data_IF_058577618021
#
_entry.id   IF_058577618021
#
_cell.length_a   1.000
_cell.length_b   1.000
_cell.length_c   1.000
_cell.angle_alpha   90.00
_cell.angle_beta   90.00
_cell.angle_gamma   90.00
#
_symmetry.space_group_name_H-M   'P 1'
#
loop_
_entity.id
_entity.type
_entity.pdbx_description
1 polymer ?
#
# COMPACT_ATOMS: atom_id res chain seq x y z
N UNK A 1 5.34 4.78 25.77
CA UNK A 1 5.07 5.08 24.92
C UNK A 1 5.35 3.74 23.75
N UNK A 2 6.46 2.72 23.69
CA UNK A 2 6.35 2.10 22.83
C UNK A 2 4.54 1.11 22.38
N UNK A 3 3.45 0.95 23.17
CA UNK A 3 2.24 1.01 23.12
C UNK A 3 1.69 1.92 22.54
N UNK A 4 1.58 3.18 22.51
CA UNK A 4 1.01 4.04 21.43
C UNK A 4 1.47 3.82 20.68
N UNK A 5 2.91 3.58 19.76
CA UNK A 5 2.87 3.52 18.58
C UNK A 5 2.68 2.64 17.93
N UNK A 6 2.76 1.09 18.55
CA UNK A 6 2.03 -0.35 18.22
C UNK A 6 0.43 0.21 17.64
N UNK A 7 -0.10 0.83 18.97
CA UNK A 7 -1.64 1.35 18.59
C UNK A 7 -1.70 2.55 16.92
N UNK A 8 -0.98 3.26 17.10
CA UNK A 8 -0.91 4.26 15.78
C UNK A 8 -1.03 3.12 14.70
N UNK A 9 0.38 2.33 14.42
CA UNK A 9 0.59 1.14 13.29
C UNK A 9 -0.94 1.13 12.90
N UNK A 10 -0.90 0.36 13.86
CA UNK A 10 -2.47 -0.81 14.07
C UNK A 10 -3.82 0.29 13.38
N UNK A 11 -3.73 1.82 13.65
CA UNK A 11 -5.01 2.36 13.29
C UNK A 11 -4.38 3.03 11.73
N UNK A 12 -3.53 3.34 11.71
CA UNK A 12 -2.30 4.22 10.39
C UNK A 12 -2.39 3.60 9.16
N UNK A 13 -2.07 2.47 9.78
CA UNK A 13 -1.81 1.11 8.42
C UNK A 13 -2.65 0.37 8.16
N UNK A 14 -2.99 -0.26 6.90
CA UNK A 14 -3.85 -1.58 6.88
C UNK A 14 -3.13 -2.52 6.67
N UNK A 15 -3.74 -3.56 7.34
CA UNK A 15 -3.62 -4.66 7.58
C UNK A 15 -2.20 -5.55 7.73
N UNK A 16 -1.45 -4.86 9.09
CA UNK A 16 -0.14 -4.13 9.74
C UNK A 16 0.07 -5.86 9.78
N UNK A 17 1.54 -6.77 9.50
CA UNK A 17 1.89 -7.66 10.47
C UNK A 17 3.33 -7.58 10.92
N UNK A 18 3.83 -7.95 12.19
CA UNK A 18 4.77 -8.25 12.66
C UNK A 18 5.74 -8.86 12.65
N UNK A 19 6.27 -9.59 12.53
CA UNK A 19 7.43 -10.42 12.56
C UNK A 19 8.31 -10.20 13.18
N UNK A 20 9.02 -11.11 14.18
CA UNK A 20 10.31 -11.15 14.83
C UNK A 20 11.18 -12.28 13.99
N UNK A 21 12.36 -11.68 12.98
CA UNK A 21 13.00 -12.84 12.09
C UNK A 21 14.19 -13.66 13.25
N UNK A 22 14.98 -13.06 14.06
CA UNK A 22 15.96 -13.39 15.18
C UNK A 22 15.95 -12.72 15.99
N UNK A 23 16.12 -13.52 17.38
CA UNK A 23 16.80 -12.61 18.28
C UNK A 23 18.18 -13.23 19.25
N UNK A 24 19.12 -12.31 19.02
CA UNK A 24 20.07 -12.33 19.33
C UNK A 24 20.98 -11.41 20.93
N UNK A 25 21.36 -12.22 21.87
CA UNK A 25 21.80 -11.83 22.80
C UNK A 25 23.05 -11.06 22.65
N UNK A 26 23.63 -10.70 22.80
CA UNK A 26 24.90 -9.80 22.27
C UNK A 26 25.89 -9.43 23.38
N UNK A 27 25.57 -8.67 24.54
CA UNK A 27 26.04 -9.29 25.98
C UNK A 27 24.95 -9.33 26.71
N UNK A 28 25.23 -8.84 28.11
CA UNK A 28 24.41 -9.70 29.71
C UNK A 28 23.26 -8.80 29.48
N UNK A 29 23.54 -7.59 28.77
CA UNK A 29 21.90 -6.83 29.10
C UNK A 29 21.47 -6.32 27.53
N UNK A 30 22.36 -6.93 26.70
CA UNK A 30 22.44 -6.11 25.17
C UNK A 30 21.67 -7.06 24.50
N UNK A 31 20.46 -6.72 23.56
CA UNK A 31 19.71 -7.93 22.34
C UNK A 31 19.80 -7.09 21.47
N UNK A 32 19.89 -7.80 20.61
CA UNK A 32 19.58 -7.33 19.15
C UNK A 32 18.58 -8.24 18.47
N UNK A 33 17.34 -7.61 17.99
CA UNK A 33 15.97 -8.08 17.83
C UNK A 33 16.42 -8.02 15.64
N UNK A 34 16.15 -9.08 15.07
CA UNK A 34 15.75 -8.96 13.76
C UNK A 34 14.34 -8.47 13.14
N UNK A 35 14.07 -7.69 12.28
CA UNK A 35 11.99 -7.72 12.71
C UNK A 35 11.62 -7.40 11.06
N UNK A 36 11.03 -7.58 10.96
CA UNK A 36 9.78 -7.35 9.70
C UNK A 36 8.62 -7.00 9.73
N UNK A 37 8.47 -5.85 9.23
CA UNK A 37 6.92 -5.13 9.13
C UNK A 37 6.52 -5.40 7.62
N UNK A 38 5.25 -5.22 7.66
CA UNK A 38 4.34 -5.74 5.98
C UNK A 38 2.84 -4.86 6.94
N UNK A 39 2.56 -4.23 5.55
CA UNK A 39 1.29 -3.55 5.46
C UNK A 39 0.92 -3.15 4.21
N UNK A 40 -0.49 -3.00 3.74
CA UNK A 40 -0.66 -2.48 2.41
C UNK A 40 -0.79 -1.08 2.64
N UNK A 41 0.18 -0.53 1.91
CA UNK A 41 0.55 1.01 1.57
C UNK A 41 -0.79 1.61 1.28
N UNK A 42 -0.99 3.20 1.36
CA UNK A 42 -1.81 4.03 0.93
C UNK A 42 -2.74 4.01 -0.54
N UNK A 43 -1.34 4.26 -0.82
CA UNK A 43 -1.46 3.95 -2.48
C UNK A 43 -2.18 2.62 -3.39
N UNK A 44 -1.87 1.38 -2.29
CA UNK A 44 -2.99 0.45 -2.64
C UNK A 44 -4.54 0.22 -1.88
N UNK A 45 -4.56 1.05 -1.01
CA UNK A 45 -5.63 0.52 -0.81
C UNK A 45 -6.74 0.87 -1.49
N UNK A 46 -7.17 1.33 -2.51
CA UNK A 46 -8.11 1.56 -3.88
C UNK A 46 -8.32 -0.41 -4.22
N UNK A 47 -7.01 -0.99 -4.67
CA UNK A 47 -6.50 -1.83 -5.19
C UNK A 47 -6.87 -2.97 -4.46
N UNK A 48 -6.65 -3.02 -2.89
CA UNK A 48 -7.39 -3.98 -1.81
C UNK A 48 -8.90 -3.64 -2.22
N UNK A 49 -8.90 -2.79 -1.62
CA UNK A 49 -10.57 -2.39 -1.41
C UNK A 49 -11.41 -2.55 -3.19
N UNK A 50 -11.28 -2.85 -4.14
CA UNK A 50 -11.53 -3.55 -4.91
C UNK A 50 -11.48 -4.97 -4.95
N UNK A 51 -10.17 -5.82 -4.42
CA UNK A 51 -10.16 -6.98 -4.42
C UNK A 51 -11.05 -7.30 -3.34
N UNK A 52 -11.79 -6.87 -2.37
CA UNK A 52 -12.79 -6.94 -1.46
C UNK A 52 -14.07 -6.88 -1.69
N UNK A 53 -14.15 -6.23 -3.26
CA UNK A 53 -15.58 -5.84 -3.35
C UNK A 53 -15.78 -6.30 -4.91
N UNK A 54 -14.89 -7.45 -5.01
CA UNK A 54 -14.97 -7.89 -6.46
C UNK A 54 -16.66 -8.24 -7.21
N UNK A 55 -16.89 -7.52 -8.36
CA UNK A 55 -17.90 -8.01 -8.86
C UNK A 55 -18.66 -9.06 -9.16
N UNK A 56 -17.87 -10.29 -9.72
CA UNK A 56 -17.70 -11.06 -10.36
C UNK A 56 -17.38 -12.25 -9.07
N UNK A 57 -17.62 -12.23 -8.31
CA UNK A 57 -17.30 -13.11 -6.73
C UNK A 57 -16.48 -12.86 -5.61
N UNK A 58 -16.01 -14.03 -5.17
CA UNK A 58 -14.99 -14.15 -4.03
C UNK A 58 -13.35 -14.32 -4.73
N UNK A 59 -12.48 -13.21 -4.82
CA UNK A 59 -10.94 -13.19 -5.17
C UNK A 59 -10.35 -13.36 -4.16
N UNK A 60 -9.18 -14.42 -4.24
CA UNK A 60 -8.41 -14.28 -3.60
C UNK A 60 -6.90 -13.35 -3.59
N UNK A 61 -7.07 -12.82 -2.63
CA UNK A 61 -6.04 -11.56 -2.11
C UNK A 61 -4.50 -12.21 -1.75
N UNK A 62 -3.37 -12.67 -3.02
CA UNK A 62 -2.42 -12.38 -2.77
C UNK A 62 -1.12 -11.74 -2.25
N UNK A 63 -0.74 -10.99 -1.01
CA UNK A 63 -0.04 -10.32 -1.41
C UNK A 63 1.41 -10.99 -0.98
N UNK A 64 1.92 -9.97 -2.23
CA UNK A 64 3.45 -9.67 -2.37
C UNK A 64 4.01 -8.44 -2.16
N UNK A 65 5.40 -9.01 -1.63
CA UNK A 65 6.68 -7.93 -1.12
C UNK A 65 6.84 -7.34 -3.00
N UNK A 66 7.70 -6.49 -2.89
CA UNK A 66 8.50 -5.60 -3.89
C UNK A 66 9.85 -4.81 -3.46
N UNK A 67 10.47 -5.71 -2.14
CA UNK A 67 12.16 -5.27 -2.04
C UNK A 67 12.74 -5.45 -2.97
N UNK A 68 12.51 -6.72 -4.04
CA UNK A 68 13.25 -7.60 -4.22
C UNK A 68 13.63 -6.70 -5.98
N UNK A 69 12.27 -5.41 -5.62
CA UNK A 69 12.31 -4.71 -7.32
C UNK A 69 12.96 -3.44 -6.48
N UNK A 70 13.62 -3.29 -5.47
CA UNK A 70 14.16 -1.71 -4.95
C UNK A 70 14.98 -0.86 -5.97
N UNK A 71 16.13 -1.84 -6.47
CA UNK A 71 17.15 -1.31 -8.19
C UNK A 71 15.94 -0.95 -9.12
N UNK A 72 15.02 -1.42 -9.68
CA UNK A 72 14.14 -0.92 -10.42
C UNK A 72 13.41 0.43 -10.38
N UNK A 73 13.58 0.96 -11.65
CA UNK A 73 12.80 2.20 -11.53
C UNK A 73 11.32 1.52 -11.68
N UNK A 74 10.07 2.11 -11.03
CA UNK A 74 8.70 2.01 -11.16
C UNK A 74 7.97 2.76 -11.58
N UNK A 75 8.13 2.44 -13.36
CA UNK A 75 6.69 2.90 -14.24
C UNK A 75 5.35 2.77 -13.76
N UNK A 76 4.54 3.86 -13.70
CA UNK A 76 3.19 3.20 -13.96
C UNK A 76 2.50 2.97 -15.54
N UNK A 77 2.19 2.32 -15.99
CA UNK A 77 1.17 1.94 -17.07
C UNK A 77 -0.37 1.32 -16.85
N UNK A 78 -1.27 2.18 -17.48
CA UNK A 78 -2.54 1.79 -17.52
C UNK A 78 -2.42 0.46 -18.02
N UNK A 79 -1.64 -0.37 -19.43
CA UNK A 79 -1.38 -1.81 -19.52
C UNK A 79 -1.47 -2.76 -18.37
N UNK A 80 -0.44 -1.94 -17.76
CA UNK A 80 0.06 -3.18 -16.55
C UNK A 80 -1.50 -3.28 -15.53
N UNK A 81 -2.14 -2.09 -15.46
CA UNK A 81 -3.12 -2.12 -14.53
C UNK A 81 -4.04 -3.21 -14.99
N UNK A 82 -4.43 -2.72 -16.69
CA UNK A 82 -5.06 -4.00 -17.56
C UNK A 82 -5.08 -5.45 -17.02
N UNK A 83 -3.90 -5.41 -17.67
CA UNK A 83 -3.23 -7.30 -17.18
C UNK A 83 -3.55 -7.62 -16.10
N UNK A 84 -3.33 -7.04 -14.89
CA UNK A 84 -3.45 -6.56 -13.48
C UNK A 84 -5.22 -7.47 -13.17
N UNK A 85 -6.21 -6.44 -13.58
CA UNK A 85 -7.42 -6.79 -13.80
C UNK A 85 -7.76 -7.66 -14.19
N UNK A 86 -7.24 -8.30 -15.86
CA UNK A 86 -7.62 -9.27 -16.75
C UNK A 86 -7.35 -10.60 -15.77
N UNK A 87 -6.44 -10.14 -15.51
CA UNK A 87 -5.66 -11.84 -14.49
C UNK A 87 -6.41 -12.26 -13.60
N UNK A 88 -6.90 -11.24 -12.37
CA UNK A 88 -8.10 -11.42 -11.49
C UNK A 88 -9.20 -11.71 -12.03
N UNK A 89 -9.80 -11.22 -12.88
CA UNK A 89 -10.96 -11.62 -13.77
C UNK A 89 -10.93 -13.44 -14.36
N UNK A 90 -9.73 -13.94 -14.39
CA UNK A 90 -9.76 -14.82 -15.46
C UNK A 90 -8.90 -16.18 -14.11
N UNK A 91 -8.18 -16.15 -13.53
CA UNK A 91 -7.66 -16.54 -12.33
C UNK A 91 -8.21 -16.71 -10.72
N UNK A 92 -9.39 -15.40 -10.78
CA UNK A 92 -10.05 -15.90 -9.67
C UNK A 92 -8.59 -15.07 -8.29
N UNK A 93 -7.43 -14.47 -8.76
CA UNK A 93 -6.72 -13.93 -8.02
C UNK A 93 -6.04 -12.34 -7.98
N UNK A 94 -5.67 -11.48 -7.29
CA UNK A 94 -5.45 -10.13 -7.16
C UNK A 94 -3.89 -10.86 -6.48
N UNK A 95 -2.85 -9.89 -7.03
CA UNK A 95 -1.69 -9.80 -6.76
C UNK A 95 -1.43 -8.32 -6.15
N UNK A 96 -1.24 -8.15 -5.18
CA UNK A 96 -1.16 -6.88 -4.16
C UNK A 96 0.06 -6.39 -3.83
N UNK A 97 0.74 -5.86 -4.32
CA UNK A 97 1.90 -5.17 -3.66
C UNK A 97 1.90 -4.64 -2.32
N UNK A 98 3.00 -5.29 -1.88
CA UNK A 98 2.60 -4.83 0.07
C UNK A 98 4.04 -4.07 0.36
N UNK A 99 3.60 -3.49 1.15
CA UNK A 99 5.10 -2.61 1.82
C UNK A 99 5.75 -3.83 2.80
N UNK A 100 6.98 -3.96 2.74
CA UNK A 100 7.66 -4.78 3.32
C UNK A 100 8.97 -3.48 4.25
N UNK A 101 9.02 -3.36 5.34
CA UNK A 101 10.13 -2.96 6.08
C UNK A 101 10.84 -3.88 7.21
N UNK A 102 12.14 -3.96 6.68
CA UNK A 102 13.22 -4.82 7.73
C UNK A 102 14.17 -3.72 8.44
N UNK A 103 14.26 -4.47 9.71
CA UNK A 103 15.10 -3.67 10.59
C UNK A 103 15.69 -4.39 11.48
N UNK A 104 16.86 -3.68 11.90
CA UNK A 104 17.56 -4.42 13.34
C UNK A 104 17.00 -3.44 15.19
N UNK A 105 17.06 -3.88 15.71
CA UNK A 105 16.65 -3.40 17.15
C UNK A 105 17.81 -3.77 17.92
N UNK A 106 18.20 -2.83 18.87
CA UNK A 106 19.19 -2.87 19.64
C UNK A 106 18.75 -2.67 20.53
N UNK A 107 18.53 -3.40 21.96
CA UNK A 107 18.09 -2.52 23.26
C UNK A 107 19.17 -3.20 24.11
N UNK A 108 19.39 -2.22 24.63
CA UNK A 108 20.39 -2.04 25.90
C UNK A 108 19.59 -2.09 27.08
N UNK A 109 19.46 -2.90 28.17
CA UNK A 109 18.99 -2.64 29.84
C UNK A 109 19.64 -2.62 30.95
N UNK A 110 18.91 -1.90 31.37
CA UNK A 110 20.13 -1.34 33.11
C UNK A 110 19.23 -1.90 34.07
N UNK A 111 19.72 -2.81 35.06
CA UNK A 111 18.82 -3.09 35.92
C UNK A 111 16.89 -3.47 35.63
N UNK A 112 17.20 -4.16 34.78
CA UNK A 112 15.79 -4.61 33.97
C UNK A 112 14.71 -3.00 33.72
N UNK A 113 15.33 -2.20 33.91
CA UNK A 113 14.97 -1.05 32.92
C UNK A 113 15.64 -1.05 31.15
N UNK A 114 15.11 -0.76 30.21
CA UNK A 114 15.30 -0.06 28.67
C UNK A 114 16.58 0.75 28.92
N UNK A 115 17.36 1.03 28.68
CA UNK A 115 18.35 2.63 28.64
C UNK A 115 18.31 3.11 27.54
N UNK A 116 18.57 2.13 26.78
CA UNK A 116 18.77 2.56 25.25
C UNK A 116 18.29 2.07 24.28
N UNK A 117 17.43 2.24 23.14
CA UNK A 117 17.25 1.56 22.02
C UNK A 117 16.94 2.41 20.91
N UNK A 118 18.10 1.80 19.88
CA UNK A 118 18.49 2.29 18.88
C UNK A 118 17.84 1.20 17.83
N UNK A 119 17.47 1.77 16.39
CA UNK A 119 16.89 0.95 15.22
C UNK A 119 17.42 1.70 14.14
N UNK A 120 17.91 0.09 13.72
CA UNK A 120 18.76 0.33 12.00
C UNK A 120 17.46 0.30 11.08
N UNK A 121 17.65 0.75 10.01
CA UNK A 121 16.40 0.24 8.90
C UNK A 121 17.64 -0.10 7.70
N UNK A 122 17.32 -1.08 7.13
CA UNK A 122 17.39 -1.87 6.15
C UNK A 122 17.53 -0.99 4.91
N UNK A 123 16.53 -0.40 5.16
CA UNK A 123 16.10 0.25 3.58
C UNK A 123 16.44 1.56 3.69
N UNK A 124 16.46 2.62 4.59
CA UNK A 124 17.18 3.91 5.05
C UNK A 124 18.91 3.87 4.78
N UNK A 125 19.56 2.79 4.61
CA UNK A 125 21.07 2.25 4.57
C UNK A 125 21.43 2.28 2.85
N UNK A 126 20.27 1.77 2.50
CA UNK A 126 19.80 1.11 0.90
C UNK A 126 20.18 2.46 0.28
N UNK A 127 18.61 3.50 0.68
CA UNK A 127 18.57 4.26 0.01
C UNK A 127 19.94 5.75 0.41
N UNK A 128 20.34 5.35 1.27
CA UNK A 128 21.96 6.79 1.90
C UNK A 128 22.98 6.20 1.08
N UNK A 129 23.14 4.84 0.47
CA UNK A 129 23.84 4.42 0.02
C UNK A 129 23.61 4.67 -1.86
N UNK A 130 22.47 5.01 -2.28
CA UNK A 130 22.01 5.15 -4.03
C UNK A 130 22.00 3.92 -4.10
N UNK A 131 21.32 2.69 -3.88
CA UNK A 131 21.25 1.61 -4.42
C UNK A 131 19.86 1.60 -4.25
N UNK A 132 18.64 2.72 -3.85
CA UNK A 132 17.03 2.48 -4.17
C UNK A 132 16.97 3.02 -5.20
N UNK A 133 16.56 3.01 -6.81
CA UNK A 133 15.79 3.65 -7.52
C UNK A 133 14.55 3.77 -7.75
N UNK A 134 13.67 2.34 -6.90
CA UNK A 134 12.38 2.48 -6.72
C UNK A 134 12.05 3.56 -5.86
N UNK A 135 10.93 4.83 -6.37
CA UNK A 135 10.38 5.64 -5.42
C UNK A 135 9.45 4.92 -4.57
N UNK A 136 8.73 4.16 -4.83
CA UNK A 136 7.42 3.63 -4.68
C UNK A 136 8.03 2.73 -3.16
N UNK A 137 8.97 1.86 -3.10
CA UNK A 137 9.88 1.29 -1.60
C UNK A 137 10.10 2.25 -0.96
N UNK A 138 10.73 3.58 -1.23
CA UNK A 138 11.06 4.69 -0.73
C UNK A 138 9.63 5.51 -0.42
N UNK A 139 8.45 5.61 -0.78
CA UNK A 139 7.56 6.11 0.16
C UNK A 139 6.63 5.19 0.85
N UNK A 140 6.72 3.69 0.70
CA UNK A 140 6.18 2.68 1.41
C UNK A 140 7.12 3.40 2.63
N UNK A 141 8.56 3.03 2.77
CA UNK A 141 9.64 3.97 3.84
C UNK A 141 8.74 5.31 4.58
N UNK A 142 8.71 6.25 3.90
CA UNK A 142 8.10 6.86 4.38
C UNK A 142 6.83 7.11 5.28
N UNK A 143 5.90 6.41 4.12
CA UNK A 143 4.73 5.84 5.15
C UNK A 143 4.72 5.21 6.84
N UNK A 144 5.87 4.09 6.26
CA UNK A 144 6.03 3.67 7.63
C UNK A 144 6.35 4.62 8.99
N UNK A 145 7.38 5.38 8.64
CA UNK A 145 8.06 6.62 9.43
C UNK A 145 6.95 7.19 9.87
N UNK A 146 6.35 8.21 9.08
CA UNK A 146 5.16 8.72 9.53
C UNK A 146 4.12 8.18 10.57
N UNK A 147 3.87 6.85 10.68
CA UNK A 147 3.01 5.97 11.42
C UNK A 147 4.32 6.14 13.17
N UNK A 148 5.33 6.27 12.94
CA UNK A 148 6.37 6.31 13.85
C UNK A 148 6.32 8.14 14.77
N UNK A 149 6.15 9.17 14.13
CA UNK A 149 6.36 10.34 14.75
C UNK A 149 6.01 10.16 15.88
N UNK A 150 6.63 10.95 16.88
CA UNK A 150 6.49 11.00 18.55
C UNK A 150 5.04 12.32 18.64
N UNK A 151 4.99 11.65 19.67
CA UNK A 151 3.96 12.95 20.10
C UNK A 151 4.43 13.86 20.50
N UNK A 152 3.74 15.18 19.90
CA UNK A 152 4.18 16.48 20.18
C UNK A 152 5.07 16.57 19.32
N UNK A 153 5.62 16.67 18.43
CA UNK A 153 6.09 17.05 17.26
C UNK A 153 5.54 17.50 16.12
N UNK A 154 5.75 18.09 15.81
CA UNK A 154 5.37 18.90 14.42
C UNK A 154 5.59 18.42 13.08
N UNK A 155 5.01 17.96 11.93
CA UNK A 155 5.19 17.35 10.99
C UNK A 155 6.53 18.15 10.41
N UNK A 156 6.52 19.12 10.24
CA UNK A 156 7.40 20.14 9.79
C UNK A 156 8.67 19.57 10.14
N UNK A 157 9.03 19.32 11.66
CA UNK A 157 10.34 19.09 12.75
C UNK A 157 10.37 17.46 12.40
N UNK A 158 9.40 16.59 12.13
CA UNK A 158 9.57 15.05 11.77
C UNK A 158 10.02 15.19 10.33
N UNK A 159 9.56 15.71 9.62
CA UNK A 159 10.23 15.60 8.23
C UNK A 159 11.64 16.05 7.97
N UNK A 160 12.33 17.35 8.71
CA UNK A 160 13.68 17.51 8.70
C UNK A 160 14.24 16.34 9.61
N UNK A 161 13.89 15.88 10.81
CA UNK A 161 14.52 14.68 11.00
C UNK A 161 14.70 13.84 10.68
N UNK A 162 13.81 12.76 9.58
CA UNK A 162 13.73 12.27 8.79
C UNK A 162 14.82 12.16 7.56
N UNK A 163 14.48 13.86 6.89
CA UNK A 163 15.53 14.08 6.11
C UNK A 163 17.17 14.13 6.52
N UNK A 164 17.10 14.36 7.87
CA UNK A 164 18.77 14.40 8.84
C UNK A 164 19.38 12.96 8.57
N UNK A 165 18.72 11.80 8.19
CA UNK A 165 18.76 10.62 8.41
C UNK A 165 18.95 9.67 7.32
N UNK A 166 18.19 10.34 5.88
CA UNK A 166 17.06 9.48 5.05
C UNK A 166 17.41 10.20 4.15
N UNK A 167 18.26 10.50 3.22
CA UNK A 167 18.36 11.35 1.73
C UNK A 167 17.32 10.48 0.62
N UNK A 168 15.95 10.47 0.73
CA UNK A 168 15.08 10.03 -0.15
C UNK A 168 14.91 11.02 -0.81
N UNK A 169 15.35 12.06 -1.30
CA UNK A 169 15.29 12.94 -2.45
C UNK A 169 16.27 12.74 -3.19
N UNK A 170 17.45 11.92 -3.04
CA UNK A 170 18.48 10.84 -4.00
C UNK A 170 17.46 9.97 -4.90
N UNK A 171 16.45 9.82 -4.33
CA UNK A 171 15.90 8.17 -5.07
C UNK A 171 14.82 8.87 -6.60
N UNK A 172 14.97 8.42 -7.80
CA UNK A 172 14.40 9.28 -8.62
C UNK A 172 12.73 9.11 -8.75
N UNK A 173 12.01 10.57 -9.08
CA UNK A 173 11.06 10.28 -9.05
C UNK A 173 10.30 10.45 -7.39
N UNK A 174 10.87 11.16 -6.28
CA UNK A 174 10.64 11.96 -5.45
C UNK A 174 10.58 13.36 -5.11
N UNK A 175 10.94 14.18 -6.05
CA UNK A 175 10.87 15.39 -6.04
C UNK A 175 9.48 15.94 -6.18
N UNK A 176 9.13 16.93 -5.39
CA UNK A 176 7.53 17.64 -5.60
C UNK A 176 7.28 18.03 -7.12
N UNK A 177 8.05 18.46 -7.97
CA UNK A 177 8.24 18.59 -8.93
C UNK A 177 8.23 17.66 -10.19
N UNK A 178 8.76 16.84 -9.67
CA UNK A 178 8.76 15.09 -10.65
C UNK A 178 7.23 14.55 -10.74
N UNK A 179 6.62 15.40 -11.53
CA UNK A 179 5.28 14.89 -11.83
C UNK A 179 5.82 13.68 -12.74
N UNK A 180 4.76 12.58 -12.52
CA UNK A 180 4.42 11.10 -12.99
C UNK A 180 4.03 11.31 -14.24
N UNK A 181 5.16 11.12 -15.37
CA UNK A 181 5.38 11.23 -16.57
C UNK A 181 5.70 12.42 -17.48
N UNK A 182 6.29 13.12 -17.43
CA UNK A 182 6.86 14.15 -18.01
C UNK A 182 8.26 13.93 -18.95
N UNK A 183 9.17 12.83 -18.29
CA UNK A 183 10.36 12.28 -18.79
C UNK A 183 10.48 11.15 -19.12
N UNK A 184 9.22 11.34 -20.44
CA UNK A 184 9.90 9.90 -21.77
C UNK A 184 8.77 10.44 -22.66
N UNK A 185 9.60 11.32 -23.42
CA UNK A 185 9.22 11.87 -24.78
C UNK A 185 9.19 10.40 -25.89
N UNK A 186 7.94 9.21 -26.16
CA UNK A 186 8.10 8.72 -26.96
C UNK A 186 6.89 7.57 -27.03
N UNK A 187 6.04 7.67 -25.68
CA UNK A 187 4.56 6.48 -25.70
C UNK A 187 3.60 6.77 -25.57
N UNK A 188 3.27 8.29 -25.91
CA UNK A 188 1.84 9.11 -25.59
C UNK A 188 0.82 8.30 -26.44
N UNK A 189 0.92 7.07 -27.57
CA UNK A 189 -0.29 6.73 -28.68
C UNK A 189 -0.92 4.98 -27.68
N UNK A 190 0.27 4.22 -26.98
CA UNK A 190 -0.45 3.11 -26.54
C UNK A 190 -1.10 3.58 -25.25
N UNK A 191 -0.74 4.61 -24.06
CA UNK A 191 -1.18 5.20 -23.33
C UNK A 191 -2.59 5.83 -23.53
N UNK A 192 -3.10 6.37 -24.23
CA UNK A 192 -4.37 7.21 -25.11
C UNK A 192 -5.79 5.90 -25.11
N UNK A 193 -5.24 4.92 -25.66
CA UNK A 193 -6.08 3.65 -26.22
C UNK A 193 -6.21 2.63 -24.89
N UNK A 194 -4.89 2.64 -23.55
CA UNK A 194 -5.37 1.92 -22.64
C UNK A 194 -6.27 2.69 -21.72
N UNK A 195 -6.32 3.94 -21.63
CA UNK A 195 -7.13 4.84 -20.91
C UNK A 195 -8.49 4.88 -21.48
N UNK A 196 -8.64 5.26 -23.05
CA UNK A 196 -9.96 4.80 -23.67
C UNK A 196 -10.54 3.56 -23.22
N UNK A 197 -10.20 2.54 -23.25
CA UNK A 197 -10.35 1.23 -22.97
C UNK A 197 -11.04 1.26 -21.13
N UNK A 198 -10.39 1.95 -20.69
CA UNK A 198 -10.47 1.87 -18.94
C UNK A 198 -12.10 2.62 -19.15
N UNK A 199 -12.31 4.03 -19.43
CA UNK A 199 -13.29 4.32 -19.27
C UNK A 199 -14.23 3.93 -19.61
N UNK A 200 -13.88 3.30 -20.85
CA UNK A 200 -15.32 2.15 -21.95
C UNK A 200 -15.70 0.93 -20.90
N UNK A 201 -14.73 0.49 -19.91
CA UNK A 201 -14.75 -0.66 -19.31
C UNK A 201 -15.62 -0.24 -17.92
N UNK A 202 -15.11 0.75 -17.36
CA UNK A 202 -16.04 1.68 -16.01
C UNK A 202 -17.19 1.91 -16.23
N UNK A 203 -17.68 2.96 -17.34
CA UNK A 203 -18.74 2.91 -18.19
C UNK A 203 -19.62 1.55 -18.76
N UNK A 204 -19.28 0.68 -18.87
CA UNK A 204 -19.89 -0.33 -18.81
C UNK A 204 -20.16 -1.11 -17.66
N UNK A 205 -19.10 -1.01 -16.72
CA UNK A 205 -19.82 -1.67 -15.48
C UNK A 205 -20.47 -1.11 -15.10
N UNK A 206 -20.32 0.38 -14.96
CA UNK A 206 -21.32 0.62 -14.15
C UNK A 206 -22.61 1.26 -14.59
N UNK A 207 -22.89 0.72 -15.78
CA UNK A 207 -23.92 0.80 -16.78
C UNK A 207 -25.22 -0.64 -16.73
N UNK A 208 -24.50 -1.63 -16.39
CA UNK A 208 -24.52 -3.28 -16.52
C UNK A 208 -25.04 -2.70 -15.16
N UNK A 209 -24.01 -2.63 -13.49
CA UNK A 209 -24.61 -2.47 -12.60
C UNK A 209 -25.80 -1.48 -12.43
N UNK A 210 -25.94 -0.76 -12.64
CA UNK A 210 -27.19 0.79 -12.91
C UNK A 210 -28.12 -0.11 -13.29
N UNK A 211 -28.05 -0.56 -14.50
CA UNK A 211 -28.97 -1.06 -15.34
C UNK A 211 -29.71 -2.04 -14.70
N UNK A 212 -29.02 -3.50 -14.18
CA UNK A 212 -28.90 -4.43 -12.96
C UNK A 212 -29.93 -4.08 -12.27
N UNK A 213 -29.44 -3.34 -11.44
CA UNK A 213 -30.51 -2.69 -10.62
C UNK A 213 -31.58 -2.00 -10.05
N UNK A 214 -31.34 -0.67 -11.46
CA UNK A 214 -32.78 -0.52 -12.16
C UNK A 214 -33.95 -1.84 -12.43
N UNK A 215 -33.78 -2.68 -13.26
CA UNK A 215 -34.55 -3.30 -13.53
C UNK A 215 -34.79 -4.48 -12.55
N UNK A 216 -34.12 -4.82 -11.49
CA UNK A 216 -34.57 -5.61 -10.26
C UNK A 216 -35.31 -4.91 -9.66
N UNK A 217 -35.67 -3.00 -9.78
CA UNK A 217 -36.47 -2.14 -8.99
C UNK A 217 -38.03 -2.08 -9.77
N UNK A 218 -37.56 -2.47 -10.35
CA UNK A 218 -38.77 -2.32 -12.03
C UNK A 218 -39.90 -3.29 -11.52
N UNK A 219 -39.00 -4.49 -11.75
CA UNK A 219 -40.00 -5.92 -11.64
C UNK A 219 -40.13 -6.29 -10.14
N UNK A 220 -39.82 -5.57 -9.16
CA UNK A 220 -40.31 -5.61 -7.70
C UNK A 220 -41.70 -4.66 -7.55
N UNK A 221 -41.74 -3.54 -7.99
CA UNK A 221 -42.85 -2.14 -8.32
C UNK A 221 -43.79 -3.67 -9.23
N UNK A 222 -43.06 -3.53 -10.26
CA UNK A 222 -44.35 -4.91 -11.18
C UNK A 222 -44.94 -5.77 -10.35
N UNK A 223 -44.45 -6.69 -9.86
CA UNK A 223 -44.92 -7.67 -8.84
C UNK A 223 -45.55 -6.56 -8.03
N UNK A 224 -45.54 -5.65 -7.07
CA UNK A 224 -46.00 -5.04 -5.81
C UNK A 224 -47.55 -4.45 -6.78
N UNK A 225 -47.34 -4.34 -7.57
CA UNK A 225 -48.83 -3.75 -8.41
C UNK A 225 -49.88 -4.70 -9.39
N UNK A 226 -48.90 -5.98 -9.37
CA UNK A 226 -50.00 -7.09 -9.92
C UNK A 226 -50.62 -7.87 -8.71
N UNK A 227 -50.09 -7.74 -7.46
CA UNK A 227 -50.59 -8.14 -5.71
C UNK A 227 -51.12 -7.58 -5.49
N UNK A 228 -51.07 -5.87 -5.66
CA UNK A 228 -52.35 -4.98 -5.25
C UNK A 228 -53.77 -5.25 -6.47
N UNK A 229 -53.56 -5.19 -7.64
CA UNK A 229 -54.36 -5.84 -8.82
C UNK A 229 -55.55 -6.81 -8.32
N UNK A 230 -54.52 -8.17 -8.00
CA UNK A 230 -55.02 -9.68 -7.69
C UNK A 230 -55.68 -9.46 -5.96
N UNK A 231 -55.81 -8.70 -5.71
CA UNK A 231 -56.58 -8.11 -4.28
C UNK A 231 -56.15 -9.05 -3.16
N UNK A 232 -54.63 -9.99 -3.14
CA UNK A 232 -54.10 -10.47 -2.14
C UNK A 232 -53.61 -9.59 -0.84
N UNK A 233 -54.11 -9.49 0.27
CA UNK A 233 -53.83 -8.94 1.45
C UNK A 233 -53.45 -10.06 2.08
#
# INVERSE_FOLDING_TARGET
>A
MHERYVERAGTDLREVSHATVSLRAVAQNEYVVQWSTTFVPEKMKFLYDLALNWPLGALEIEKKDILDRQGEISKFTYRALFALLKRAALEGKMRIPIAKIEGASRLVFDGGKLERHEESLTLVSAINAGRVRNKRVARDLLEYLDCRKPPGTSLEAWDDAVLEKCDYYSVPGMRQLDVDGMDATSSNVEDATAVLGFFTLVTIAFGFGFGAWYMHGVQQEAVFRQMLAEGAY
#
